data_IF_116309910090
#
_entry.id   IF_116309910090
#
_cell.length_a   1.000
_cell.length_b   1.000
_cell.length_c   1.000
_cell.angle_alpha   90.00
_cell.angle_beta   90.00
_cell.angle_gamma   90.00
#
_symmetry.space_group_name_H-M   'P 1'
#
loop_
_entity.id
_entity.type
_entity.pdbx_description
1 polymer ?
#
# COMPACT_ATOMS: atom_id res chain seq x y z
N UNK A 1 21.41 -9.58 10.41
CA UNK A 1 21.21 -9.38 9.05
C UNK A 1 19.59 -8.43 9.08
N UNK A 2 19.59 -8.06 10.47
CA UNK A 2 18.43 -6.63 10.49
C UNK A 2 19.20 -5.13 10.28
N UNK A 3 20.75 -5.05 10.50
CA UNK A 3 21.43 -4.44 10.03
C UNK A 3 21.55 -4.36 8.13
N UNK A 4 21.41 -5.65 7.62
CA UNK A 4 20.92 -5.74 6.11
C UNK A 4 19.75 -5.29 5.54
N UNK A 5 19.08 -5.47 6.55
CA UNK A 5 17.44 -5.18 6.15
C UNK A 5 17.34 -3.33 6.54
N UNK A 6 17.67 -3.13 7.43
CA UNK A 6 17.72 -1.74 7.62
C UNK A 6 18.72 -1.10 6.70
N UNK A 7 19.83 -1.50 6.37
CA UNK A 7 21.08 -0.85 5.25
C UNK A 7 20.47 -0.96 4.10
N UNK A 8 19.07 -1.88 3.47
CA UNK A 8 18.72 -1.84 2.20
C UNK A 8 17.33 -0.82 1.94
N UNK A 9 16.86 -1.16 3.27
CA UNK A 9 15.53 -0.08 3.05
C UNK A 9 16.18 1.93 3.74
N UNK A 10 17.53 1.85 4.18
CA UNK A 10 18.23 3.15 4.51
C UNK A 10 19.26 3.43 2.96
N UNK A 11 19.77 2.31 2.40
CA UNK A 11 20.63 2.73 1.15
C UNK A 11 19.41 3.12 0.04
N UNK A 12 18.37 3.06 0.14
CA UNK A 12 16.88 3.54 -0.72
C UNK A 12 16.46 4.65 -0.37
N UNK A 13 16.60 4.68 0.86
CA UNK A 13 16.37 6.18 1.50
C UNK A 13 17.80 7.23 1.19
N UNK A 14 18.57 6.75 1.48
CA UNK A 14 19.75 7.47 0.38
C UNK A 14 19.75 7.17 -0.93
N UNK A 15 19.31 6.26 -1.36
CA UNK A 15 18.99 6.95 -2.66
C UNK A 15 17.73 7.33 -3.01
N UNK A 16 16.53 7.96 -2.26
CA UNK A 16 15.36 8.73 -2.11
C UNK A 16 16.15 10.12 -2.55
N UNK A 17 17.10 10.29 -0.94
CA UNK A 17 18.44 11.59 -1.25
C UNK A 17 18.38 12.07 -2.02
N UNK A 18 19.68 10.63 -2.84
CA UNK A 18 20.20 10.95 -3.91
C UNK A 18 19.51 10.98 -5.45
N UNK A 19 18.73 10.43 -5.25
CA UNK A 19 17.83 10.23 -6.57
C UNK A 19 16.70 11.38 -7.40
N UNK A 20 15.89 12.43 -5.77
CA UNK A 20 15.14 13.39 -5.67
C UNK A 20 16.28 14.67 -6.17
N UNK A 21 17.91 14.72 -5.27
CA UNK A 21 18.30 15.93 -4.95
C UNK A 21 19.09 16.30 -6.21
N UNK A 22 19.44 14.82 -7.27
CA UNK A 22 20.47 14.98 -8.40
C UNK A 22 20.59 14.69 -9.65
N UNK A 23 18.87 14.31 -9.28
CA UNK A 23 17.84 14.33 -10.83
C UNK A 23 16.65 14.81 -11.40
N UNK A 24 16.61 16.38 -11.52
CA UNK A 24 15.93 16.85 -12.32
C UNK A 24 15.97 16.44 -13.77
N UNK A 25 17.42 16.32 -14.10
CA UNK A 25 17.44 15.36 -15.91
C UNK A 25 16.84 14.15 -15.88
N UNK A 26 16.50 13.11 -15.17
CA UNK A 26 16.43 11.96 -15.36
C UNK A 26 14.92 11.35 -15.87
N UNK A 27 13.89 12.92 -15.20
CA UNK A 27 12.52 13.00 -15.46
C UNK A 27 12.80 13.51 -17.03
N UNK A 28 13.76 14.13 -17.51
CA UNK A 28 13.71 14.84 -19.13
C UNK A 28 14.30 13.80 -19.95
N UNK A 29 13.60 12.91 -20.32
CA UNK A 29 13.31 12.07 -21.51
C UNK A 29 11.89 12.05 -22.57
N UNK A 30 10.86 12.20 -21.34
CA UNK A 30 9.90 12.15 -22.27
C UNK A 30 9.08 13.83 -22.40
N UNK A 31 9.39 14.79 -21.92
CA UNK A 31 8.98 16.19 -22.47
C UNK A 31 7.77 16.27 -22.98
N UNK A 32 6.74 16.13 -21.56
CA UNK A 32 5.63 16.07 -21.17
C UNK A 32 5.24 17.91 -22.00
N UNK A 33 3.71 17.73 -22.70
CA UNK A 33 3.41 18.97 -23.14
C UNK A 33 2.75 19.55 -21.93
N UNK A 34 1.87 19.35 -21.13
CA UNK A 34 1.63 19.96 -20.04
C UNK A 34 1.93 19.45 -18.69
N UNK A 35 1.67 20.27 -17.63
CA UNK A 35 2.40 20.49 -16.08
C UNK A 35 1.46 19.12 -15.95
N UNK A 36 0.28 19.05 -16.11
CA UNK A 36 -0.63 17.84 -15.73
C UNK A 36 -0.14 16.38 -15.90
N UNK A 37 0.42 16.43 -17.13
CA UNK A 37 1.11 15.05 -17.85
C UNK A 37 2.10 15.08 -17.42
N UNK A 38 2.88 15.59 -16.74
CA UNK A 38 4.48 15.86 -15.87
C UNK A 38 4.20 15.64 -14.67
N UNK A 39 3.37 15.80 -13.61
CA UNK A 39 2.82 15.35 -12.53
C UNK A 39 2.06 14.21 -12.73
N UNK A 40 1.40 13.76 -13.38
CA UNK A 40 0.90 12.37 -13.57
C UNK A 40 2.25 11.29 -13.47
N UNK A 41 3.02 10.85 -14.42
CA UNK A 41 4.26 10.47 -14.87
C UNK A 41 4.64 10.77 -13.90
N UNK A 42 5.42 11.79 -12.76
CA UNK A 42 6.13 11.61 -11.95
C UNK A 42 5.57 10.99 -10.56
N UNK A 43 3.86 11.40 -10.53
CA UNK A 43 3.49 10.58 -9.27
C UNK A 43 3.47 8.65 -9.93
N UNK A 44 2.95 9.03 -10.30
CA UNK A 44 3.48 7.13 -11.00
C UNK A 44 4.75 6.61 -10.89
N UNK A 45 5.81 7.00 -11.14
CA UNK A 45 7.49 6.76 -10.91
C UNK A 45 7.51 6.90 -9.54
N UNK A 46 7.33 7.66 -8.81
CA UNK A 46 7.30 7.80 -7.32
C UNK A 46 6.34 6.86 -6.38
N UNK A 47 5.31 6.65 -7.30
CA UNK A 47 4.12 6.14 -6.48
C UNK A 47 5.18 4.06 -6.75
N UNK A 48 5.93 4.17 -7.45
CA UNK A 48 6.50 2.93 -8.11
C UNK A 48 7.37 2.68 -7.12
N UNK A 49 8.55 3.30 -7.63
CA UNK A 49 9.55 3.14 -6.44
C UNK A 49 9.64 3.27 -5.14
N UNK A 50 8.41 3.93 -4.44
CA UNK A 50 8.49 3.94 -3.23
C UNK A 50 7.26 2.45 -2.83
N UNK A 51 6.59 2.72 -3.35
CA UNK A 51 5.75 1.03 -3.38
C UNK A 51 6.68 -0.12 -3.48
N UNK A 52 7.68 -0.27 -4.09
CA UNK A 52 8.48 -0.96 -3.91
C UNK A 52 9.80 -0.99 -3.17
N UNK A 53 10.04 0.29 -2.77
CA UNK A 53 11.09 0.01 -1.33
C UNK A 53 10.74 -0.42 -0.64
N UNK A 54 9.33 0.33 -0.11
CA UNK A 54 8.44 -0.11 1.10
C UNK A 54 8.28 -1.17 1.45
N UNK A 55 7.35 -2.00 0.41
CA UNK A 55 6.98 -3.65 0.46
C UNK A 55 7.81 -4.63 -0.01
N UNK A 56 9.10 -4.21 -0.29
CA UNK A 56 10.10 -5.48 -1.12
C UNK A 56 10.72 -6.20 0.42
N UNK A 57 11.15 -5.82 1.18
CA UNK A 57 11.21 -6.39 2.43
C UNK A 57 9.67 -7.36 2.87
N UNK A 58 8.51 -6.96 3.17
CA UNK A 58 7.41 -7.42 3.52
C UNK A 58 7.16 -8.61 2.50
N UNK A 59 7.13 -8.55 1.01
CA UNK A 59 7.29 -9.36 0.26
C UNK A 59 8.08 -10.45 0.18
N UNK A 60 9.27 -9.87 0.92
CA UNK A 60 10.51 -11.00 0.96
C UNK A 60 9.83 -11.66 1.71
N UNK A 61 9.49 -11.33 3.14
CA UNK A 61 9.07 -12.31 4.59
C UNK A 61 7.76 -12.65 3.74
N UNK A 62 6.49 -12.01 3.14
CA UNK A 62 5.75 -13.22 2.92
C UNK A 62 6.16 -14.51 2.11
N UNK A 63 6.54 -14.18 0.91
CA UNK A 63 6.54 -15.57 -0.10
C UNK A 63 8.28 -16.15 -0.19
N UNK A 64 9.30 -15.52 0.03
CA UNK A 64 10.70 -15.99 0.02
C UNK A 64 11.50 -16.72 1.38
N UNK A 65 10.76 -16.13 2.86
CA UNK A 65 11.35 -16.28 3.61
C UNK A 65 11.17 -17.98 3.76
N UNK A 66 12.34 -18.73 4.82
CA UNK A 66 12.11 -20.10 4.65
C UNK A 66 11.78 -20.91 3.76
N UNK A 67 11.29 -20.43 2.34
CA UNK A 67 11.10 -21.90 1.42
C UNK A 67 11.96 -22.47 0.69
N UNK A 68 12.89 -21.33 0.76
CA UNK A 68 13.83 -22.17 -0.11
C UNK A 68 15.37 -22.39 0.49
N UNK A 69 15.14 -22.82 1.84
CA UNK A 69 16.26 -23.33 2.60
C UNK A 69 16.73 -24.33 3.15
N UNK A 70 16.29 -25.26 1.80
CA UNK A 70 17.00 -26.87 1.67
C UNK A 70 16.45 -27.68 2.56
N UNK A 71 17.04 -28.64 2.85
CA UNK A 71 17.15 -29.61 4.12
C UNK A 71 18.71 -29.72 4.88
N UNK A 72 17.97 -30.31 6.04
CA UNK A 72 19.59 -30.00 7.08
C UNK A 72 20.25 -31.45 6.16
N UNK A 73 21.47 -30.95 6.10
CA UNK A 73 22.23 -31.84 5.88
C UNK A 73 22.73 -31.47 4.02
N UNK A 74 21.55 -30.66 3.42
CA UNK A 74 21.88 -30.26 2.23
C UNK A 74 20.98 -28.52 1.98
N UNK A 75 21.80 -27.81 2.38
CA UNK A 75 21.28 -26.59 2.41
C UNK A 75 21.43 -25.89 1.18
N UNK A 76 20.50 -24.78 1.10
CA UNK A 76 20.92 -23.89 -0.40
C UNK A 76 22.09 -23.10 0.18
N UNK A 77 22.55 -22.55 -0.22
CA UNK A 77 23.61 -21.04 -0.09
C UNK A 77 23.54 -20.70 -1.13
N UNK A 78 23.10 -19.14 -0.49
CA UNK A 78 23.65 -17.94 -1.69
C UNK A 78 24.98 -17.76 -1.32
N UNK A 79 25.71 -17.56 -3.08
CA UNK A 79 26.60 -17.71 -3.15
C UNK A 79 27.74 -18.94 -2.69
N UNK A 80 27.21 -19.66 -2.33
CA UNK A 80 27.75 -20.58 -2.17
C UNK A 80 28.09 -20.99 -0.28
N UNK A 81 28.53 -19.91 0.36
CA UNK A 81 28.87 -19.43 1.72
C UNK A 81 28.11 -18.75 2.17
N UNK A 82 26.70 -18.21 1.99
CA UNK A 82 25.54 -18.03 3.04
C UNK A 82 24.47 -18.86 3.03
N UNK A 83 24.41 -19.60 4.15
CA UNK A 83 22.99 -19.95 4.46
C UNK A 83 21.80 -18.98 4.34
N UNK A 84 20.51 -19.87 3.72
CA UNK A 84 19.22 -19.01 3.45
C UNK A 84 18.79 -18.79 4.92
N UNK A 85 18.03 -17.68 5.04
CA UNK A 85 17.09 -17.34 6.79
C UNK A 85 15.66 -18.83 6.55
N UNK A 86 15.88 -19.25 7.71
CA UNK A 86 14.67 -19.83 8.10
C UNK A 86 13.77 -19.22 9.13
N UNK A 87 12.41 -19.40 8.92
CA UNK A 87 11.54 -18.80 9.98
C UNK A 87 11.19 -19.82 11.11
N UNK A 88 10.42 -18.81 11.99
CA UNK A 88 10.93 -19.47 13.27
C UNK A 88 9.46 -20.64 13.35
N UNK A 89 9.67 -21.44 14.13
CA UNK A 89 8.66 -22.58 14.54
C UNK A 89 7.61 -22.24 14.02
N UNK A 90 7.07 -21.41 15.35
CA UNK A 90 5.67 -20.73 15.37
C UNK A 90 5.12 -20.00 13.63
N UNK A 91 6.27 -20.02 12.87
CA UNK A 91 5.49 -19.75 11.24
C UNK A 91 6.54 -18.38 11.04
N UNK A 92 6.09 -17.91 9.55
CA UNK A 92 6.84 -16.76 8.87
C UNK A 92 5.74 -15.52 9.13
N UNK A 93 3.97 -16.06 9.59
CA UNK A 93 3.14 -14.75 9.77
C UNK A 93 3.47 -14.00 11.08
N UNK A 94 3.98 -14.36 11.29
CA UNK A 94 3.94 -13.75 12.94
C UNK A 94 5.28 -12.46 12.71
N UNK A 95 6.58 -12.80 11.61
CA UNK A 95 7.58 -12.17 11.67
C UNK A 95 6.75 -10.83 10.54
N UNK A 96 6.05 -11.39 9.56
CA UNK A 96 5.16 -10.59 8.82
C UNK A 96 4.29 -9.68 9.23
N UNK A 97 3.68 -9.78 10.71
CA UNK A 97 2.40 -8.97 11.12
C UNK A 97 3.39 -8.11 12.40
N UNK A 98 4.58 -8.55 12.92
CA UNK A 98 5.52 -7.70 13.56
C UNK A 98 6.22 -6.47 12.74
N UNK A 99 6.53 -6.79 11.42
CA UNK A 99 7.54 -5.87 10.11
C UNK A 99 5.90 -4.87 10.08
N UNK A 100 5.10 -5.67 9.75
CA UNK A 100 3.91 -4.38 9.29
C UNK A 100 3.68 -3.83 10.43
N UNK A 101 3.49 -4.21 11.81
CA UNK A 101 3.09 -3.24 12.41
C UNK A 101 4.02 -2.00 12.91
N UNK A 102 5.57 -2.89 13.28
CA UNK A 102 6.81 -1.24 13.25
C UNK A 102 6.61 -0.27 12.06
N UNK A 103 6.52 -1.15 11.05
CA UNK A 103 6.26 -0.05 9.55
C UNK A 103 5.25 0.87 9.67
N UNK A 104 4.01 0.64 9.71
CA UNK A 104 3.00 1.73 9.90
C UNK A 104 3.13 2.02 11.24
N UNK A 105 3.35 1.86 12.21
CA UNK A 105 3.19 2.65 13.60
C UNK A 105 4.52 3.66 13.39
N UNK A 106 5.64 3.39 13.29
CA UNK A 106 6.93 4.06 13.28
C UNK A 106 7.07 5.00 11.83
N UNK A 107 6.47 4.29 10.72
CA UNK A 107 7.04 5.82 9.66
C UNK A 107 5.76 6.74 10.11
N UNK A 108 4.81 6.21 10.46
CA UNK A 108 3.68 7.02 10.70
C UNK A 108 4.14 8.44 12.06
N UNK A 109 4.32 7.60 13.17
CA UNK A 109 4.87 8.83 13.73
C UNK A 109 5.87 9.57 13.42
N UNK A 110 7.27 8.88 12.48
CA UNK A 110 7.90 9.84 11.96
C UNK A 110 7.86 10.60 11.20
N UNK A 111 6.38 10.30 10.15
CA UNK A 111 5.84 11.33 9.24
C UNK A 111 5.56 12.15 9.71
N UNK A 112 4.09 12.25 10.96
CA UNK A 112 3.80 13.11 11.11
C UNK A 112 4.55 14.20 12.05
N UNK A 113 5.93 13.53 12.75
CA UNK A 113 6.74 14.71 13.38
C UNK A 113 7.55 15.34 12.41
N UNK A 114 7.88 14.43 11.92
CA UNK A 114 8.61 15.70 10.51
C UNK A 114 7.90 16.55 10.09
N UNK A 115 6.46 16.26 9.33
CA UNK A 115 5.74 17.19 8.75
C UNK A 115 4.86 17.75 9.69
N UNK A 116 4.92 17.48 10.43
CA UNK A 116 4.75 19.11 11.45
C UNK A 116 5.89 19.76 12.23
N UNK A 117 6.98 19.36 12.33
CA UNK A 117 8.29 19.57 12.85
C UNK A 117 9.26 20.47 11.77
N UNK A 118 9.24 20.03 10.75
CA UNK A 118 10.10 20.66 9.62
C UNK A 118 9.77 22.16 9.46
N UNK A 119 8.24 22.30 8.93
CA UNK A 119 8.06 23.78 8.74
C UNK A 119 8.08 24.43 9.81
N UNK A 120 7.69 23.83 11.10
CA UNK A 120 7.70 24.57 12.23
C UNK A 120 9.47 25.42 12.69
N UNK A 121 9.82 24.62 12.67
CA UNK A 121 11.45 24.80 13.02
C UNK A 121 11.88 25.66 11.78
N UNK A 122 11.13 25.81 10.70
CA UNK A 122 12.23 26.50 9.43
C UNK A 122 11.59 28.24 10.02
N UNK A 123 10.49 28.25 9.72
CA UNK A 123 9.67 29.13 10.13
C UNK A 123 9.96 29.79 11.72
N UNK A 124 10.22 29.31 12.30
CA UNK A 124 11.10 29.70 13.70
C UNK A 124 12.25 30.11 13.15
N UNK A 125 13.09 29.74 12.99
CA UNK A 125 14.31 30.16 12.42
C UNK A 125 14.44 31.20 11.60
N UNK A 126 13.40 31.46 10.39
CA UNK A 126 13.23 32.46 9.42
C UNK A 126 12.61 33.73 10.34
N UNK A 127 11.92 33.62 11.36
CA UNK A 127 11.46 34.81 12.61
C UNK A 127 12.71 35.13 13.02
N UNK A 128 13.41 34.09 13.83
CA UNK A 128 14.71 34.60 14.49
C UNK A 128 15.71 35.11 13.76
N UNK A 129 15.92 35.02 12.57
CA UNK A 129 16.62 35.67 11.58
C UNK A 129 16.48 36.79 11.35
N UNK A 130 15.13 37.19 10.98
CA UNK A 130 14.41 38.68 10.84
C UNK A 130 14.50 39.66 12.49
N UNK A 131 14.41 38.96 13.04
CA UNK A 131 14.58 39.77 14.87
C UNK A 131 16.00 40.05 14.82
N UNK A 132 16.87 39.24 14.59
CA UNK A 132 18.32 39.50 14.44
C UNK A 132 18.60 40.32 13.35
N UNK A 133 18.29 40.52 12.33
CA UNK A 133 18.47 42.05 11.54
C UNK A 133 17.75 42.94 11.56
N UNK A 134 16.78 42.87 12.11
CA UNK A 134 15.81 44.10 12.58
C UNK A 134 17.08 44.63 14.03
N UNK A 135 17.29 44.03 14.87
CA UNK A 135 17.93 44.69 15.99
C UNK A 135 19.62 45.36 15.46
N UNK A 136 19.93 44.66 14.45
CA UNK A 136 21.17 45.30 13.61
C UNK A 136 20.87 46.44 12.66
N UNK A 137 19.60 46.93 12.60
CA UNK A 137 19.59 48.31 11.55
C UNK A 137 18.73 49.30 12.40
N UNK A 138 18.71 49.10 13.84
CA UNK A 138 18.30 50.23 14.61
C UNK A 138 16.95 51.01 14.59
N UNK A 139 15.65 49.80 13.80
CA UNK A 139 15.02 50.17 13.50
C UNK A 139 13.78 49.83 14.97
N UNK A 140 13.99 51.17 16.05
CA UNK A 140 13.30 51.59 16.99
C UNK A 140 11.50 51.23 16.49
N UNK A 141 11.00 50.34 16.28
CA UNK A 141 9.57 50.47 16.21
C UNK A 141 9.28 48.99 16.10
N UNK A 142 8.33 48.84 16.90
CA UNK A 142 7.12 47.85 17.01
C UNK A 142 5.92 48.22 16.00
N UNK A 143 6.37 48.52 14.77
CA UNK A 143 5.41 48.54 13.51
C UNK A 143 5.29 47.27 13.25
N UNK A 144 4.04 46.78 12.95
CA UNK A 144 3.71 45.57 12.72
C UNK A 144 3.93 45.63 11.21
N UNK A 145 4.55 44.57 10.79
CA UNK A 145 5.68 44.21 9.95
C UNK A 145 4.15 44.12 8.99
N UNK A 146 4.03 44.61 7.94
CA UNK A 146 2.77 44.19 6.65
C UNK A 146 2.63 42.71 6.58
N UNK A 147 1.09 42.39 6.20
CA UNK A 147 1.02 41.70 6.43
C UNK A 147 1.75 40.63 4.80
N UNK A 148 1.73 41.09 4.17
CA UNK A 148 2.07 40.52 2.70
C UNK A 148 4.30 40.35 2.88
N UNK A 149 4.62 40.75 4.05
CA UNK A 149 5.84 40.43 4.71
C UNK A 149 5.94 38.95 5.46
N UNK A 150 4.81 39.36 6.38
CA UNK A 150 4.41 37.66 6.99
C UNK A 150 4.37 36.55 6.14
N UNK A 151 3.60 36.73 5.22
CA UNK A 151 3.25 35.70 4.13
C UNK A 151 3.82 35.34 3.25
N UNK A 152 5.41 36.59 2.96
CA UNK A 152 6.88 36.06 1.95
C UNK A 152 7.63 35.56 3.30
N UNK A 153 7.28 35.81 4.77
CA UNK A 153 8.13 34.67 5.40
C UNK A 153 8.32 32.91 5.74
N UNK A 154 6.41 32.92 5.82
CA UNK A 154 5.75 31.51 5.82
C UNK A 154 6.71 30.39 4.15
N UNK A 155 7.12 29.41 4.47
CA UNK A 155 7.27 28.46 3.51
C UNK A 155 6.40 28.57 2.26
N UNK A 156 6.74 28.18 0.66
CA UNK A 156 6.10 28.40 -0.05
C UNK A 156 5.75 26.36 -0.51
N UNK A 157 4.54 26.30 -0.95
CA UNK A 157 4.21 24.80 -1.38
C UNK A 157 4.91 24.09 -1.45
N UNK A 158 5.55 23.01 -1.62
CA UNK A 158 6.38 21.99 -2.40
C UNK A 158 6.23 21.95 -3.92
N UNK A 159 7.07 22.14 -4.55
CA UNK A 159 7.46 22.44 -5.85
C UNK A 159 6.31 20.85 -6.66
N UNK A 160 6.38 20.17 -5.84
CA UNK A 160 5.87 19.03 -6.11
C UNK A 160 4.14 18.79 -5.57
N UNK A 161 3.72 19.80 -5.02
CA UNK A 161 2.56 20.41 -4.81
C UNK A 161 1.40 19.36 -3.87
N UNK A 162 0.53 18.61 -3.87
CA UNK A 162 0.09 17.29 -3.27
C UNK A 162 0.30 16.27 -3.56
N UNK A 163 1.40 15.84 -4.16
CA UNK A 163 1.71 14.64 -5.00
C UNK A 163 2.28 14.11 -3.69
N UNK A 164 2.83 15.04 -2.73
CA UNK A 164 3.96 14.08 -1.41
C UNK A 164 2.29 13.55 -0.42
N UNK A 165 1.70 14.35 -0.38
CA UNK A 165 0.51 14.50 0.42
C UNK A 165 -0.44 12.96 0.23
N UNK A 166 -0.85 13.15 -1.13
CA UNK A 166 -1.37 11.81 -1.65
C UNK A 166 -0.94 10.45 -1.74
N UNK A 167 0.57 10.86 -2.22
CA UNK A 167 1.13 9.84 -1.94
C UNK A 167 1.43 8.90 -0.61
N UNK A 168 1.54 9.89 0.88
CA UNK A 168 1.56 9.20 1.79
C UNK A 168 0.16 8.15 2.10
N UNK A 169 -0.93 8.72 2.06
CA UNK A 169 -2.21 8.55 1.93
C UNK A 169 -2.32 7.16 1.29
N UNK A 170 -2.00 7.06 -0.10
CA UNK A 170 -1.97 5.48 -0.81
C UNK A 170 -1.11 4.64 -0.75
N UNK A 171 0.14 5.34 0.13
CA UNK A 171 0.87 4.12 0.29
C UNK A 171 0.04 3.59 1.38
N UNK A 172 -0.47 3.93 2.74
CA UNK A 172 -0.84 3.77 3.71
C UNK A 172 -2.25 2.51 3.18
N UNK A 173 -2.71 3.01 2.26
CA UNK A 173 -3.85 2.34 1.73
C UNK A 173 -3.60 0.76 1.17
N UNK A 174 -2.27 0.96 0.20
CA UNK A 174 -1.37 0.25 -0.20
C UNK A 174 -0.79 -1.34 1.14
N UNK A 175 -0.81 -0.65 2.74
CA UNK A 175 -0.60 -1.64 3.36
C UNK A 175 -1.65 -2.47 4.53
N UNK A 176 -2.68 -1.51 4.26
CA UNK A 176 -4.14 -1.79 5.13
C UNK A 176 -4.78 -2.98 4.07
N UNK A 177 -4.65 -2.72 2.54
CA UNK A 177 -5.67 -3.80 1.63
C UNK A 177 -4.53 -4.71 1.38
N UNK A 178 -3.06 -4.96 0.96
CA UNK A 178 -2.02 -5.54 0.41
C UNK A 178 -2.03 -6.85 1.30
N UNK A 179 -1.75 -6.35 2.98
CA UNK A 179 -1.12 -7.39 3.59
C UNK A 179 -2.80 -7.44 4.84
N UNK A 180 -3.95 -7.04 4.73
CA UNK A 180 -4.50 -7.23 5.58
C UNK A 180 -4.92 -9.14 6.28
N UNK A 181 -4.75 -9.49 5.55
CA UNK A 181 -4.64 -11.41 6.22
C UNK A 181 -4.14 -11.54 6.80
N UNK A 182 -2.42 -10.83 7.13
CA UNK A 182 -1.57 -10.80 8.11
C UNK A 182 -1.60 -9.86 9.16
N UNK A 183 -2.13 -8.32 9.15
CA UNK A 183 -2.73 -8.04 10.28
C UNK A 183 -3.87 -7.89 10.22
N UNK A 184 -5.05 -7.95 10.74
CA UNK A 184 -6.29 -7.93 10.29
C UNK A 184 -6.63 -6.47 11.55
N UNK A 185 -5.77 -5.76 12.25
CA UNK A 185 -5.88 -4.26 13.13
C UNK A 185 -5.21 -3.52 12.16
N UNK A 186 -4.73 -3.53 10.90
CA UNK A 186 -4.16 -2.46 10.30
C UNK A 186 -5.38 -1.11 9.78
N UNK A 187 -6.82 -1.57 9.54
CA UNK A 187 -7.63 -0.68 8.89
C UNK A 187 -7.33 0.48 10.22
N UNK A 188 -7.97 -0.48 11.50
CA UNK A 188 -7.95 0.40 12.50
C UNK A 188 -6.78 1.57 13.19
N UNK A 189 -5.68 0.86 12.76
CA UNK A 189 -4.53 1.80 12.95
C UNK A 189 -4.42 3.26 12.28
N UNK A 190 -5.13 2.76 10.75
CA UNK A 190 -4.69 3.53 9.69
C UNK A 190 -6.10 4.82 10.10
N UNK A 191 -7.52 4.06 10.63
CA UNK A 191 -8.65 5.19 10.82
C UNK A 191 -7.91 6.18 11.93
N UNK A 192 -7.48 5.89 12.80
CA UNK A 192 -6.82 7.19 14.14
C UNK A 192 -5.56 7.66 13.31
N UNK A 193 -4.83 7.22 12.36
CA UNK A 193 -3.85 7.74 11.39
C UNK A 193 -4.60 9.07 10.70
N UNK A 194 -5.95 8.19 10.09
CA UNK A 194 -6.00 9.13 9.35
C UNK A 194 -7.19 11.16 10.40
N UNK A 195 -7.54 10.27 10.98
CA UNK A 195 -7.98 11.22 12.31
C UNK A 195 -7.27 12.23 12.34
N UNK A 196 -5.94 11.66 12.84
CA UNK A 196 -4.72 12.90 13.11
C UNK A 196 -4.07 13.53 11.82
N UNK A 197 -4.20 13.31 11.01
CA UNK A 197 -3.70 13.31 9.62
C UNK A 197 -4.68 14.59 9.38
N UNK A 198 -5.75 14.80 8.98
CA UNK A 198 -6.78 15.37 8.41
C UNK A 198 -6.44 16.78 9.35
N UNK A 199 -6.54 16.84 10.75
CA UNK A 199 -5.57 18.16 11.61
C UNK A 199 -4.49 18.73 11.93
N UNK A 200 -3.47 17.60 11.26
CA UNK A 200 -2.19 18.17 11.34
C UNK A 200 -2.10 18.71 9.81
N UNK A 201 -2.51 18.26 8.88
CA UNK A 201 -2.60 18.93 7.08
C UNK A 201 -3.55 20.32 7.12
N UNK A 202 -4.43 20.13 7.91
CA UNK A 202 -5.11 21.29 8.20
C UNK A 202 -4.89 22.76 8.64
N UNK A 203 -3.77 22.02 10.07
CA UNK A 203 -2.99 23.21 10.49
C UNK A 203 -1.53 23.90 9.77
N UNK A 204 -1.26 22.45 8.92
CA UNK A 204 0.05 23.16 8.11
C UNK A 204 -0.36 23.73 7.14
N UNK A 205 -1.63 23.62 6.41
CA UNK A 205 -2.18 24.78 5.43
C UNK A 205 -2.77 26.28 5.62
N UNK A 206 -3.37 26.18 6.94
CA UNK A 206 -3.56 27.28 7.58
C UNK A 206 -2.38 27.91 8.37
N UNK A 207 -1.44 27.70 8.57
CA UNK A 207 -0.54 28.39 9.85
C UNK A 207 1.14 28.21 9.08
N UNK A 208 1.49 27.03 8.58
CA UNK A 208 2.61 26.98 8.01
C UNK A 208 3.44 27.20 6.50
N UNK A 209 2.27 26.94 5.61
CA UNK A 209 2.42 27.35 4.44
C UNK A 209 1.89 28.56 3.71
N UNK A 210 2.47 29.64 3.10
CA UNK A 210 1.99 30.51 2.55
C UNK A 210 0.96 30.06 1.43
N UNK A 211 -0.23 30.50 1.43
CA UNK A 211 -1.27 30.65 0.69
C UNK A 211 -1.35 30.14 -1.09
N UNK A 212 -1.36 28.89 -1.42
CA UNK A 212 -1.40 28.01 -3.04
C UNK A 212 -2.50 28.53 -3.70
N UNK A 213 -1.80 28.96 -4.57
CA UNK A 213 -2.76 29.53 -5.92
C UNK A 213 -3.92 28.67 -6.20
N UNK A 214 -5.09 28.97 -6.15
CA UNK A 214 -6.68 28.01 -6.24
C UNK A 214 -6.89 27.22 -7.91
N UNK A 215 -6.70 25.64 -7.79
CA UNK A 215 -6.28 25.54 -9.09
C UNK A 215 -7.83 24.86 -9.01
N UNK A 216 -8.40 24.40 -10.20
CA UNK A 216 -10.05 23.54 -10.38
C UNK A 216 -8.98 22.20 -11.09
N UNK A 217 -9.91 21.29 -10.63
CA UNK A 217 -9.39 19.34 -10.99
C UNK A 217 -10.90 19.39 -10.80
N UNK A 218 -10.89 18.04 -11.86
CA UNK A 218 -12.47 17.42 -11.82
C UNK A 218 -12.42 16.09 -10.81
N UNK A 219 -10.98 15.48 -10.84
CA UNK A 219 -11.12 14.50 -10.47
C UNK A 219 -9.79 14.30 -9.41
N UNK A 220 -9.10 13.13 -8.66
CA UNK A 220 -7.92 13.01 -8.05
C UNK A 220 -6.60 13.05 -9.02
N UNK A 221 -7.15 12.71 -10.92
CA UNK A 221 -6.13 12.28 -11.17
C UNK A 221 -5.68 10.97 -11.19
N UNK A 222 -4.06 10.89 -11.75
CA UNK A 222 -3.54 9.41 -11.98
C UNK A 222 -4.28 8.59 -10.46
N UNK A 223 -4.11 8.95 -9.67
CA UNK A 223 -3.98 8.21 -8.34
C UNK A 223 -5.20 7.33 -8.18
N UNK A 224 -6.39 7.72 -8.75
CA UNK A 224 -8.04 6.73 -8.96
C UNK A 224 -7.01 5.32 -9.45
N UNK A 225 -6.15 5.51 -10.99
CA UNK A 225 -6.05 4.45 -11.68
C UNK A 225 -4.93 3.52 -10.53
N UNK A 226 -4.35 4.06 -9.80
CA UNK A 226 -3.39 3.59 -8.93
C UNK A 226 -4.05 3.12 -7.92
N UNK A 227 -5.06 3.28 -6.99
CA UNK A 227 -5.78 2.79 -6.03
C UNK A 227 -6.46 1.95 -6.51
N UNK A 228 -7.15 1.63 -8.11
CA UNK A 228 -7.53 0.58 -9.01
C UNK A 228 -6.51 -0.67 -8.84
N UNK A 229 -5.22 -0.24 -9.28
CA UNK A 229 -4.24 -1.15 -9.39
C UNK A 229 -3.80 -2.34 -8.21
N UNK A 230 -4.02 -1.09 -6.90
CA UNK A 230 -3.47 -1.81 -5.47
C UNK A 230 -4.43 -2.81 -5.26
N UNK A 231 -5.76 -2.31 -5.67
CA UNK A 231 -7.25 -3.04 -5.28
C UNK A 231 -6.87 -4.50 -5.88
N UNK A 232 -6.39 -4.79 -7.36
CA UNK A 232 -6.29 -5.70 -7.76
C UNK A 232 -5.14 -6.69 -7.31
N UNK A 233 -3.82 -5.93 -6.88
CA UNK A 233 -2.87 -6.70 -6.30
C UNK A 233 -2.97 -7.11 -4.62
N UNK A 234 -3.80 -6.64 -4.07
CA UNK A 234 -4.42 -6.88 -2.81
C UNK A 234 -4.93 -8.21 -2.99
N UNK A 235 -5.81 -8.53 -3.75
CA UNK A 235 -6.80 -9.83 -4.26
C UNK A 235 -5.67 -10.89 -4.18
N UNK A 236 -4.87 -10.59 -5.19
CA UNK A 236 -4.20 -11.39 -5.78
C UNK A 236 -2.97 -12.00 -4.41
N UNK A 237 -1.99 -11.10 -3.79
CA UNK A 237 -1.00 -11.12 -2.66
C UNK A 237 -1.96 -11.46 -1.50
N UNK A 238 -3.41 -11.19 -1.10
CA UNK A 238 -3.89 -11.88 -0.10
C UNK A 238 -4.03 -13.64 -0.17
N UNK A 239 -4.40 -13.96 -1.63
CA UNK A 239 -4.49 -15.19 -1.56
C UNK A 239 -3.70 -16.11 -1.70
N UNK A 240 -1.96 -15.22 -1.63
CA UNK A 240 -0.89 -15.55 -1.62
C UNK A 240 -0.16 -15.97 -0.23
N UNK A 241 -0.86 -14.98 0.67
CA UNK A 241 -0.46 -14.87 2.05
C UNK A 241 -1.10 -16.14 2.79
N UNK A 242 -2.59 -16.18 2.33
CA UNK A 242 -3.13 -17.36 3.21
C UNK A 242 -3.07 -18.27 2.61
N UNK A 243 -2.92 -18.53 1.17
CA UNK A 243 -2.34 -19.94 0.68
C UNK A 243 -0.53 -20.41 1.48
N UNK A 244 0.40 -19.65 0.76
CA UNK A 244 2.03 -19.99 1.21
C UNK A 244 2.06 -19.73 2.99
N UNK A 245 2.19 -18.09 2.72
CA UNK A 245 2.53 -18.10 4.58
C UNK A 245 1.79 -18.66 5.80
N UNK A 246 0.37 -18.51 5.60
CA UNK A 246 -0.17 -19.54 6.76
C UNK A 246 -0.27 -20.76 7.07
N UNK A 247 -0.48 -21.20 8.04
CA UNK A 247 -0.78 -22.40 8.58
C UNK A 247 -1.80 -22.75 8.23
N UNK A 248 -3.41 -22.55 7.40
CA UNK A 248 -4.73 -22.54 7.29
C UNK A 248 -4.66 -24.11 6.20
N UNK A 249 -4.04 -23.74 5.39
CA UNK A 249 -4.41 -24.46 4.18
C UNK A 249 -3.42 -25.82 5.18
N UNK A 250 -2.45 -26.33 5.47
CA UNK A 250 -2.05 -27.39 6.09
C UNK A 250 -2.59 -28.32 7.11
N UNK A 251 -3.14 -27.26 7.80
CA UNK A 251 -4.26 -27.81 8.62
C UNK A 251 -5.76 -28.59 8.25
N UNK A 252 -5.89 -27.90 7.07
CA UNK A 252 -7.21 -28.18 6.68
C UNK A 252 -7.23 -29.87 6.04
N UNK A 253 -6.03 -29.57 5.05
CA UNK A 253 -5.73 -31.06 4.64
C UNK A 253 -5.49 -32.14 5.40
N UNK A 254 -4.44 -31.62 6.52
CA UNK A 254 -3.90 -33.05 7.65
C UNK A 254 -5.88 -33.13 8.32
N UNK A 255 -6.36 -32.36 8.36
CA UNK A 255 -7.80 -31.99 9.09
C UNK A 255 -9.02 -33.39 8.62
N UNK A 256 -8.51 -33.36 7.05
CA UNK A 256 -10.02 -33.70 6.04
C UNK A 256 -8.95 -35.34 5.46
N UNK A 257 -7.83 -35.33 5.52
CA UNK A 257 -7.26 -36.83 4.92
C UNK A 257 -6.43 -37.38 5.99
N UNK A 258 -5.41 -36.86 6.70
CA UNK A 258 -5.17 -36.72 7.74
C UNK A 258 -4.90 -37.62 9.39
N UNK A 259 -5.91 -36.89 9.79
CA UNK A 259 -6.28 -36.56 11.05
C UNK A 259 -7.69 -37.87 11.67
N UNK A 260 -7.36 -37.93 12.77
CA UNK A 260 -8.20 -39.02 13.19
C UNK A 260 -10.07 -38.75 12.93
N UNK A 261 -10.60 -37.72 12.18
CA UNK A 261 -11.52 -37.00 11.81
C UNK A 261 -11.85 -37.50 10.43
N UNK A 262 -10.85 -38.15 9.38
CA UNK A 262 -11.40 -39.13 8.58
C UNK A 262 -12.15 -40.30 8.60
N UNK A 263 -12.12 -40.66 10.20
CA UNK A 263 -13.37 -41.88 9.93
C UNK A 263 -14.56 -41.52 10.75
N UNK A 264 -14.58 -40.93 11.71
CA UNK A 264 -15.18 -40.62 12.75
C UNK A 264 -16.00 -39.26 12.67
N UNK A 265 -16.20 -38.84 11.38
CA UNK A 265 -16.86 -37.81 11.20
C UNK A 265 -16.38 -36.44 12.10
N UNK A 266 -16.90 -35.08 11.19
CA UNK A 266 -16.05 -33.46 11.42
C UNK A 266 -16.65 -33.46 13.22
N UNK A 267 -15.19 -33.20 14.38
CA UNK A 267 -15.49 -32.49 15.36
C UNK A 267 -14.57 -31.77 15.67
N UNK A 268 -14.65 -30.90 15.65
CA UNK A 268 -13.56 -29.23 15.31
C UNK A 268 -12.10 -29.84 16.53
N UNK A 269 -12.73 -30.01 17.60
CA UNK A 269 -11.14 -29.86 18.73
C UNK A 269 -10.78 -31.15 18.67
N UNK A 270 -11.23 -31.99 17.60
CA UNK A 270 -10.59 -33.59 17.67
C UNK A 270 -9.53 -33.98 17.32
N UNK A 271 -9.84 -32.88 15.69
CA UNK A 271 -9.52 -33.27 14.42
C UNK A 271 -7.84 -32.93 14.82
N UNK A 272 -7.44 -32.01 15.22
CA UNK A 272 -6.30 -31.57 14.50
C UNK A 272 -5.03 -32.29 15.98
N UNK A 273 -5.58 -33.05 16.80
CA UNK A 273 -4.40 -33.46 17.59
C UNK A 273 -3.62 -34.56 16.79
N UNK A 274 -2.96 -34.53 17.16
CA UNK A 274 -1.16 -34.82 16.43
C UNK A 274 -0.62 -34.32 15.38
N UNK A 275 -1.35 -32.99 14.79
CA UNK A 275 -0.73 -32.17 14.20
C UNK A 275 0.84 -31.73 13.95
N UNK A 276 1.04 -31.42 15.08
CA UNK A 276 2.58 -31.02 15.56
C UNK A 276 3.02 -32.06 15.15
N UNK A 277 2.68 -33.33 15.44
CA UNK A 277 3.74 -34.75 14.98
C UNK A 277 4.00 -34.75 13.75
N UNK A 278 2.91 -34.89 12.66
CA UNK A 278 3.16 -35.06 11.81
C UNK A 278 3.77 -34.10 10.93
N UNK A 279 3.68 -32.81 11.08
CA UNK A 279 3.71 -31.59 10.13
C UNK A 279 5.51 -31.38 10.35
N UNK A 280 6.34 -32.33 11.17
CA UNK A 280 7.67 -32.56 11.36
C UNK A 280 8.04 -33.36 11.18
N UNK A 281 9.20 -33.13 10.17
CA UNK A 281 10.28 -34.48 9.46
C UNK A 281 11.54 -34.61 10.60
N UNK A 282 11.75 -35.80 10.32
CA UNK A 282 12.73 -36.26 11.43
C UNK A 282 14.62 -36.39 10.37
N UNK A 283 15.30 -35.85 11.01
CA UNK A 283 16.69 -36.25 10.65
C UNK A 283 17.22 -36.41 11.55
N UNK A 284 18.28 -37.19 11.00
CA UNK A 284 19.43 -38.11 11.99
C UNK A 284 20.70 -37.40 11.52
N UNK A 285 20.75 -36.80 12.98
CA UNK A 285 22.18 -35.58 13.00
C UNK A 285 23.55 -36.84 13.33
N UNK A 286 23.47 -38.19 12.86
CA UNK A 286 24.21 -38.70 13.27
C UNK A 286 25.88 -38.77 12.98
N UNK A 287 26.56 -38.02 13.62
CA UNK A 287 27.75 -37.61 13.80
C UNK A 287 28.91 -39.08 14.05
N UNK A 288 30.25 -39.42 12.97
CA UNK A 288 31.00 -40.04 12.90
C UNK A 288 31.58 -39.78 14.16
N UNK A 289 31.84 -40.41 16.08
CA UNK A 289 32.61 -40.60 16.96
C UNK A 289 33.39 -41.10 16.77
N UNK A 290 34.95 -40.89 16.60
CA UNK A 290 35.67 -41.91 16.39
C UNK A 290 35.85 -42.87 17.86
N UNK A 291 35.32 -43.61 18.03
CA UNK A 291 35.06 -45.00 19.23
C UNK A 291 33.80 -44.58 19.30
N UNK A 292 33.45 -46.17 19.04
CA UNK A 292 32.24 -47.23 19.70
C UNK A 292 30.95 -47.14 19.95
N UNK A 293 30.39 -45.56 19.79
CA UNK A 293 29.20 -45.34 20.34
C UNK A 293 28.51 -44.28 19.19
N UNK A 294 27.74 -45.35 18.67
CA UNK A 294 26.83 -44.32 17.86
C UNK A 294 25.27 -43.71 18.38
N UNK A 295 25.67 -42.23 19.11
CA UNK A 295 24.09 -42.00 19.57
C UNK A 295 23.26 -41.38 18.11
N UNK A 296 22.52 -41.98 17.59
CA UNK A 296 21.56 -41.75 16.97
C UNK A 296 20.64 -40.05 17.27
N UNK A 297 20.80 -39.16 17.29
CA UNK A 297 20.48 -38.10 18.00
C UNK A 297 19.58 -37.28 16.20
N UNK A 298 18.37 -37.48 16.89
CA UNK A 298 17.28 -37.07 15.64
C UNK A 298 16.81 -35.82 16.18
N UNK A 299 17.22 -34.83 15.23
CA UNK A 299 16.53 -33.55 15.04
C UNK A 299 15.19 -33.42 13.91
N UNK A 300 14.03 -32.16 14.77
CA UNK A 300 13.02 -32.64 13.70
C UNK A 300 13.03 -31.28 13.16
N UNK A 301 12.38 -30.94 12.03
CA UNK A 301 12.22 -29.96 11.08
C UNK A 301 10.99 -29.61 10.49
N UNK A 302 10.35 -28.45 9.78
CA UNK A 302 9.62 -27.96 9.01
C UNK A 302 9.42 -28.25 7.41
N UNK A 303 9.40 -29.85 7.50
CA UNK A 303 9.19 -30.37 6.11
C UNK A 303 8.14 -31.65 6.36
N UNK A 304 8.01 -31.69 4.60
CA UNK A 304 6.87 -33.07 4.70
C UNK A 304 7.95 -33.99 3.73
N UNK A 305 8.74 -34.34 4.69
CA UNK A 305 9.99 -35.92 3.99
C UNK A 305 9.82 -37.06 5.01
N UNK A 306 10.41 -38.20 4.11
CA UNK A 306 10.12 -39.25 4.26
C UNK A 306 11.67 -39.60 5.45
N UNK A 307 11.22 -40.48 7.13
CA UNK A 307 11.89 -40.28 7.71
C UNK A 307 13.10 -41.17 7.28
N UNK A 308 14.23 -41.32 8.14
CA UNK A 308 15.37 -41.48 7.33
C UNK A 308 15.32 -43.38 7.60
N UNK A 309 14.59 -44.06 8.28
CA UNK A 309 14.42 -45.61 8.31
C UNK A 309 13.65 -45.85 7.27
N UNK A 310 13.19 -44.99 5.85
CA UNK A 310 12.38 -45.53 4.89
C UNK A 310 13.01 -46.18 3.52
N UNK A 311 12.66 -46.43 3.00
CA UNK A 311 12.74 -47.22 1.80
C UNK A 311 13.90 -46.05 0.94
N UNK A 312 13.21 -44.76 0.52
CA UNK A 312 13.58 -43.68 0.01
C UNK A 312 13.90 -42.20 0.95
N UNK A 313 15.31 -42.39 1.83
CA UNK A 313 15.15 -41.32 2.85
C UNK A 313 15.15 -40.02 2.39
N UNK A 314 13.92 -39.02 3.33
CA UNK A 314 14.29 -37.42 2.70
C UNK A 314 13.93 -36.82 1.73
N UNK A 315 13.19 -38.02 1.27
CA UNK A 315 12.34 -37.98 -0.28
C UNK A 315 11.24 -37.30 0.28
N UNK A 316 10.20 -36.35 -0.78
CA UNK A 316 8.90 -35.50 -0.30
C UNK A 316 7.91 -36.79 -0.45
N UNK A 317 7.47 -36.43 1.08
CA UNK A 317 6.27 -37.52 0.95
C UNK A 317 4.98 -37.04 0.36
N UNK A 318 3.98 -37.83 -0.10
CA UNK A 318 2.49 -37.71 -1.00
C UNK A 318 1.92 -36.49 0.13
N UNK A 319 2.30 -36.49 1.31
CA UNK A 319 1.79 -35.33 2.25
C UNK A 319 1.71 -33.90 1.71
N UNK A 320 3.02 -33.48 1.06
CA UNK A 320 3.50 -32.37 0.29
C UNK A 320 3.00 -32.02 -1.00
N UNK A 321 2.72 -33.40 -1.78
CA UNK A 321 1.93 -32.81 -2.94
C UNK A 321 0.51 -32.45 -2.64
N UNK A 322 -0.08 -33.22 -1.48
CA UNK A 322 -1.47 -33.14 -1.14
C UNK A 322 -1.62 -31.51 -1.01
N UNK A 323 -0.51 -31.07 -0.11
CA UNK A 323 -0.61 -29.87 0.55
C UNK A 323 -0.22 -28.73 -0.60
N UNK A 324 0.59 -28.81 -1.15
CA UNK A 324 0.60 -28.16 -2.54
C UNK A 324 -0.53 -27.99 -3.47
N UNK A 325 -1.07 -28.98 -4.23
CA UNK A 325 -2.39 -28.97 -4.99
C UNK A 325 -3.44 -27.83 -4.37
N UNK A 326 -3.35 -27.81 -3.01
CA UNK A 326 -3.99 -27.52 -2.32
C UNK A 326 -4.20 -26.04 -1.85
N UNK A 327 -2.86 -25.55 -1.68
CA UNK A 327 -2.65 -24.25 -2.11
C UNK A 327 -2.97 -24.23 -3.19
N UNK A 328 -2.59 -24.39 -4.33
CA UNK A 328 -2.91 -23.86 -5.76
C UNK A 328 -4.48 -23.99 -6.16
N UNK A 329 -5.13 -24.80 -5.71
CA UNK A 329 -6.51 -24.80 -5.94
C UNK A 329 -6.93 -23.86 -5.24
N UNK A 330 -6.92 -23.39 -3.72
CA UNK A 330 -7.28 -22.75 -2.76
C UNK A 330 -7.06 -20.99 -3.59
N UNK A 331 -5.66 -20.66 -3.78
CA UNK A 331 -5.36 -19.57 -4.83
C UNK A 331 -6.43 -19.42 -6.24
N UNK A 332 -6.63 -20.17 -7.01
CA UNK A 332 -7.47 -20.03 -7.90
C UNK A 332 -9.14 -19.45 -7.32
N UNK A 333 -9.62 -20.55 -6.58
CA UNK A 333 -11.05 -20.67 -6.12
C UNK A 333 -11.10 -18.92 -5.32
N UNK A 334 -10.00 -18.64 -4.85
CA UNK A 334 -10.13 -17.39 -3.60
C UNK A 334 -9.89 -16.17 -4.86
N UNK A 335 -9.03 -15.97 -5.75
CA UNK A 335 -8.88 -14.91 -6.92
C UNK A 335 -10.43 -14.94 -7.68
N UNK A 336 -10.36 -15.85 -8.41
CA UNK A 336 -12.23 -15.98 -9.59
C UNK A 336 -13.31 -15.59 -8.61
N UNK A 337 -13.53 -16.35 -7.31
CA UNK A 337 -14.60 -15.78 -5.93
C UNK A 337 -14.49 -14.05 -5.81
N UNK A 338 -13.30 -13.25 -5.40
CA UNK A 338 -13.45 -12.24 -4.69
C UNK A 338 -13.28 -11.18 -6.17
N UNK A 339 -12.70 -11.19 -7.44
CA UNK A 339 -12.81 -10.56 -8.62
C UNK A 339 -14.06 -10.65 -9.01
N UNK A 340 -15.15 -11.99 -8.78
CA UNK A 340 -16.33 -12.17 -9.20
C UNK A 340 -17.04 -11.11 -7.97
N UNK A 341 -17.16 -11.54 -7.06
CA UNK A 341 -17.85 -10.21 -5.96
C UNK A 341 -17.72 -9.19 -6.21
N UNK A 342 -15.94 -8.70 -6.64
CA UNK A 342 -15.85 -7.50 -6.65
C UNK A 342 -16.87 -6.95 -8.12
N UNK A 343 -16.41 -7.60 -9.23
CA UNK A 343 -17.41 -7.59 -10.42
C UNK A 343 -18.79 -7.38 -10.14
N UNK A 344 -19.54 -8.11 -9.35
CA UNK A 344 -21.42 -7.72 -8.92
C UNK A 344 -20.99 -6.82 -8.44
N UNK A 345 -20.37 -6.08 -7.40
CA UNK A 345 -20.74 -5.35 -6.53
C UNK A 345 -20.34 -4.03 -7.35
N UNK A 346 -19.40 -3.59 -8.58
CA UNK A 346 -19.54 -2.50 -9.51
C UNK A 346 -20.73 -2.95 -10.30
N UNK A 347 -21.32 -4.22 -10.60
CA UNK A 347 -22.32 -3.90 -11.59
C UNK A 347 -24.17 -3.17 -10.44
N UNK A 348 -24.11 -3.47 -9.17
CA UNK A 348 -24.71 -2.98 -8.64
C UNK A 348 -25.01 -1.62 -8.12
N UNK A 349 -23.66 -0.79 -8.12
CA UNK A 349 -23.83 0.37 -8.20
C UNK A 349 -23.69 1.18 -8.76
N UNK A 350 -24.52 2.29 -9.23
CA UNK A 350 -24.38 3.13 -10.18
C UNK A 350 -23.22 3.77 -9.93
N UNK A 351 -22.35 4.23 -10.97
CA UNK A 351 -21.33 5.32 -10.72
C UNK A 351 -21.65 7.03 -10.71
N UNK A 352 -22.92 7.10 -11.18
CA UNK A 352 -23.77 8.60 -10.88
C UNK A 352 -24.95 8.68 -9.86
N UNK A 353 -24.93 9.31 -8.67
CA UNK A 353 -25.81 9.44 -7.83
C UNK A 353 -27.24 9.66 -8.43
N UNK A 354 -28.44 9.22 -8.39
CA UNK A 354 -29.41 9.95 -9.11
C UNK A 354 -30.18 11.11 -9.02
N UNK A 355 -29.57 11.73 -7.79
CA UNK A 355 -29.84 12.92 -6.97
C UNK A 355 -29.18 14.17 -7.94
N UNK A 356 -27.92 13.61 -8.34
CA UNK A 356 -27.22 14.51 -9.44
C UNK A 356 -27.28 14.77 -10.94
N UNK A 357 -27.99 13.34 -11.33
CA UNK A 357 -28.45 12.96 -12.92
C UNK A 357 -29.56 14.18 -13.04
N UNK A 358 -30.59 13.93 -12.11
CA UNK A 358 -31.54 14.86 -11.81
C UNK A 358 -31.73 16.20 -11.93
N UNK A 359 -30.64 16.79 -10.56
CA UNK A 359 -30.35 17.97 -10.77
C UNK A 359 -29.04 18.67 -12.31
N UNK A 360 -28.68 17.73 -12.63
CA UNK A 360 -28.05 18.11 -13.92
C UNK A 360 -28.72 18.09 -15.23
N UNK A 361 -29.84 16.96 -15.01
CA UNK A 361 -31.49 17.37 -16.13
C UNK A 361 -32.20 18.35 -15.59
N UNK A 362 -32.20 18.83 -14.97
CA UNK A 362 -33.14 20.20 -14.17
C UNK A 362 -32.44 21.44 -14.62
N UNK A 363 -31.00 21.39 -14.55
CA UNK A 363 -30.27 22.70 -15.30
C UNK A 363 -29.98 22.74 -16.32
N UNK A 364 -29.95 21.43 -17.36
CA UNK A 364 -30.33 21.96 -18.36
C UNK A 364 -31.33 22.16 -19.14
N UNK A 365 -32.86 21.61 -18.43
CA UNK A 365 -33.85 22.05 -18.67
C UNK A 365 -34.37 23.39 -18.95
N UNK A 366 -33.79 23.95 -17.84
CA UNK A 366 -34.05 25.48 -17.23
C UNK A 366 -33.13 26.12 -18.22
N UNK A 367 -31.44 26.11 -18.66
CA UNK A 367 -30.67 26.52 -19.67
C UNK A 367 -31.54 26.68 -21.01
N UNK A 368 -32.40 25.61 -21.32
CA UNK A 368 -32.92 25.42 -22.46
C UNK A 368 -33.95 26.30 -22.80
N UNK A 369 -35.07 26.29 -21.88
CA UNK A 369 -36.22 26.63 -21.47
C UNK A 369 -35.83 28.54 -21.39
N UNK A 370 -34.67 29.20 -20.71
CA UNK A 370 -34.29 30.55 -20.58
C UNK A 370 -33.28 30.54 -22.16
N UNK A 371 -32.97 29.70 -23.06
CA UNK A 371 -32.57 30.34 -24.26
C UNK A 371 -33.80 30.03 -25.32
N UNK A 372 -34.73 29.56 -25.06
CA UNK A 372 -36.08 29.86 -25.45
C UNK A 372 -36.42 30.87 -25.60
N UNK A 373 -36.96 31.44 -24.02
CA UNK A 373 -37.23 32.20 -23.96
C UNK A 373 -36.45 33.42 -24.58
N UNK A 374 -35.54 34.09 -24.18
CA UNK A 374 -34.58 34.76 -24.73
C UNK A 374 -34.53 35.06 -26.52
N UNK A 375 -34.76 33.68 -26.87
CA UNK A 375 -34.54 34.42 -28.44
C UNK A 375 -36.32 34.35 -29.19
N UNK A 376 -37.28 34.29 -28.64
CA UNK A 376 -38.40 34.59 -28.83
C UNK A 376 -38.60 36.32 -28.65
N UNK A 377 -37.99 36.61 -27.29
CA UNK A 377 -38.30 37.84 -26.67
C UNK A 377 -36.88 38.95 -27.98
N UNK A 378 -36.15 38.22 -28.44
CA UNK A 378 -35.19 38.82 -29.46
C UNK A 378 -36.10 39.17 -30.79
N UNK A 379 -36.83 37.78 -30.77
CA UNK A 379 -37.36 37.54 -32.36
C UNK A 379 -39.07 38.99 -32.39
N UNK A 380 -39.52 39.13 -31.22
CA UNK A 380 -40.44 39.88 -30.69
C UNK A 380 -40.18 41.29 -31.18
N UNK A 381 -38.61 41.67 -30.32
CA UNK A 381 -38.17 43.32 -30.59
C UNK A 381 -37.96 43.59 -31.98
N UNK A 382 -37.32 42.60 -32.48
CA UNK A 382 -37.05 42.98 -34.39
C UNK A 382 -38.31 42.85 -35.09
N UNK A 383 -39.38 41.89 -34.83
CA UNK A 383 -40.67 42.14 -34.73
C UNK A 383 -41.13 43.65 -34.97
N UNK A 384 -41.40 44.05 -33.64
CA UNK A 384 -41.64 45.56 -33.52
C UNK A 384 -41.09 46.70 -34.26
N UNK A 385 -39.14 46.32 -34.32
CA UNK A 385 -38.53 47.33 -35.07
C UNK A 385 -38.70 47.30 -36.85
N UNK A 386 -39.26 46.01 -37.55
CA UNK A 386 -39.34 45.58 -38.74
C UNK A 386 -41.02 45.77 -39.54
N UNK A 387 -41.92 46.30 -38.31
CA UNK A 387 -43.25 46.77 -39.21
C UNK A 387 -43.95 45.47 -39.72
N UNK A 388 -43.26 44.12 -40.36
CA UNK A 388 -43.59 43.06 -40.92
C UNK A 388 -44.75 41.91 -40.23
N UNK A 389 -45.60 41.56 -40.17
CA UNK A 389 -46.11 40.17 -39.80
C UNK A 389 -45.47 39.30 -40.72
N UNK A 390 -44.54 38.73 -40.30
CA UNK A 390 -44.28 36.85 -41.37
C UNK A 390 -45.11 35.94 -40.30
N UNK A 391 -45.95 35.69 -41.31
CA UNK A 391 -46.93 34.16 -40.43
C UNK A 391 -46.26 33.13 -40.47
N UNK A 392 -45.90 32.68 -39.04
CA UNK A 392 -44.74 31.19 -39.15
C UNK A 392 -45.81 30.06 -38.80
N UNK A 393 -45.65 28.88 -40.45
CA UNK A 393 -46.09 27.43 -40.12
C UNK A 393 -45.21 27.14 -39.46
N UNK A 394 -45.15 26.50 -38.65
CA UNK A 394 -44.15 25.33 -37.67
C UNK A 394 -44.06 24.14 -38.41
N UNK A 395 -42.46 24.04 -38.49
CA UNK A 395 -42.15 22.73 -38.66
C UNK A 395 -42.48 21.79 -37.29
#
# INVERSE_FOLDING_TARGET
MCILRILFINLNILCYIFWCNFLPPVCVPEHPRTESEWENSFALKMFLFQFVNLNSSTFYIAFFLGRFAGRPGDYNKLFNRWRMEECHPSGCLIDLCLQMGVIMVLKQIWNNFMELGYPLLQNWWSRRKMRRAGEQNNVEGKEQLPQWDKDWNLQPMNAHGLVDEYLEMVLQFGFTTIFVAAFPLAPLLALLNNIIEIRLDAYKFVTQWRRPMPARATDIGIWHGILEGIGVVAVITNAFVIAITSDYIPRFVYAFKYGPCVDKGYRHEQCLKGYMNSSLSVFDMGEPKNGSQYQTRYCRYRDYREPPWSSEPYEFTLQFWHVLAARLAFIIVFEHLVFGIKTFIAHLIPDMPKDLCERMRREKYLMQEMMYEAELEHLQKERKKNGKRYHHEWP
#
